data_IF_680987903032
#
_entry.id   IF_680987903032
#
_cell.length_a   1.000
_cell.length_b   1.000
_cell.length_c   1.000
_cell.angle_alpha   90.00
_cell.angle_beta   90.00
_cell.angle_gamma   90.00
#
_symmetry.space_group_name_H-M   'P 1'
#
loop_
_entity.id
_entity.type
_entity.pdbx_description
1 polymer ?
#
# COMPACT_ATOMS: atom_id res chain seq x y z
N UNK A 1 -32.29 14.02 13.16
CA UNK A 1 -31.18 13.59 14.30
C UNK A 1 -29.87 13.11 13.62
N UNK A 2 -29.14 14.06 13.60
CA UNK A 2 -27.49 13.50 12.86
C UNK A 2 -27.06 12.57 13.98
N UNK A 3 -27.06 11.31 13.40
CA UNK A 3 -26.35 10.01 13.87
C UNK A 3 -25.10 10.27 14.33
N UNK A 4 -24.80 10.59 15.03
CA UNK A 4 -23.25 10.65 15.82
C UNK A 4 -22.02 9.66 14.87
N UNK A 5 -21.16 10.06 14.92
CA UNK A 5 -20.33 9.16 13.75
C UNK A 5 -19.63 8.13 14.66
N UNK A 6 -20.15 6.71 13.95
CA UNK A 6 -19.57 5.92 14.89
C UNK A 6 -17.91 5.67 15.09
N UNK A 7 -17.55 5.96 16.09
CA UNK A 7 -16.12 5.92 16.45
C UNK A 7 -16.06 4.13 16.55
N UNK A 8 -14.77 3.53 16.20
CA UNK A 8 -14.12 2.59 16.10
C UNK A 8 -12.65 2.55 16.47
N UNK A 9 -12.55 1.79 17.54
CA UNK A 9 -10.92 1.90 17.66
C UNK A 9 -10.61 0.14 17.34
N UNK A 10 -8.97 0.17 17.16
CA UNK A 10 -8.25 -0.68 16.73
C UNK A 10 -7.33 -1.15 17.22
N UNK A 11 -6.99 -1.86 18.00
CA UNK A 11 -5.44 -1.97 18.13
C UNK A 11 -4.60 -3.04 17.62
N UNK A 12 -3.62 -2.95 16.67
CA UNK A 12 -2.65 -3.59 16.07
C UNK A 12 -1.72 -4.30 16.72
N UNK A 13 -1.69 -5.52 16.47
CA UNK A 13 -0.42 -6.36 16.68
C UNK A 13 0.86 -5.98 15.86
N UNK A 14 2.12 -6.24 16.51
CA UNK A 14 2.94 -6.86 15.66
C UNK A 14 2.47 -7.70 14.29
N UNK A 15 3.11 -7.69 13.00
CA UNK A 15 2.50 -8.43 11.51
C UNK A 15 1.14 -8.35 11.67
N UNK A 16 0.17 -7.94 12.43
CA UNK A 16 -1.27 -7.69 12.20
C UNK A 16 -1.42 -6.52 10.92
N UNK A 17 -3.02 -6.38 10.12
CA UNK A 17 -3.93 -5.56 9.57
C UNK A 17 -5.26 -5.87 10.31
N UNK A 18 -5.39 -4.62 10.32
CA UNK A 18 -7.15 -4.19 10.02
C UNK A 18 -7.67 -4.28 8.75
N UNK A 19 -8.69 -5.09 8.31
CA UNK A 19 -8.97 -4.64 7.29
C UNK A 19 -10.55 -4.68 7.00
N UNK A 20 -10.89 -3.52 6.37
CA UNK A 20 -12.36 -2.37 6.77
C UNK A 20 -13.55 -2.88 5.06
N UNK A 21 -14.07 -2.70 4.89
CA UNK A 21 -15.05 -2.44 4.18
C UNK A 21 -15.47 -1.55 4.11
N UNK A 22 -15.27 0.48 4.02
CA UNK A 22 -16.32 0.97 3.85
C UNK A 22 -17.99 0.68 3.42
N UNK A 23 -18.75 1.01 4.16
CA UNK A 23 -20.09 0.98 4.26
C UNK A 23 -20.55 2.30 2.81
N UNK A 24 -22.21 3.09 3.57
CA UNK A 24 -22.57 3.46 1.98
C UNK A 24 -22.29 5.02 2.20
N UNK A 25 -21.35 5.53 3.31
CA UNK A 25 -20.98 6.71 3.33
C UNK A 25 -19.19 6.84 3.37
N UNK A 26 -18.85 7.76 3.71
CA UNK A 26 -17.13 7.95 3.64
C UNK A 26 -16.68 7.57 5.31
N UNK A 27 -15.27 6.78 5.46
CA UNK A 27 -15.05 6.42 6.11
C UNK A 27 -13.58 7.02 6.44
N UNK A 28 -13.67 7.72 7.75
CA UNK A 28 -12.15 8.36 8.14
C UNK A 28 -11.39 7.40 9.07
N UNK A 29 -9.92 7.02 8.69
CA UNK A 29 -9.32 6.82 8.97
C UNK A 29 -8.13 7.28 9.79
N UNK A 30 -7.77 7.42 11.39
CA UNK A 30 -6.47 7.74 11.64
C UNK A 30 -5.77 7.51 12.69
N UNK A 31 -4.27 7.42 12.21
CA UNK A 31 -3.28 7.05 12.96
C UNK A 31 -3.21 7.41 14.42
N UNK A 32 -3.61 7.40 15.78
CA UNK A 32 -3.85 7.51 16.79
C UNK A 32 -2.25 7.44 17.45
N UNK A 33 -1.40 5.71 17.38
CA UNK A 33 -0.43 5.35 18.30
C UNK A 33 0.41 4.66 17.27
N UNK A 34 1.62 4.25 17.41
CA UNK A 34 2.45 3.52 16.16
C UNK A 34 2.67 4.08 15.24
N UNK A 35 2.83 3.09 14.04
CA UNK A 35 3.22 3.01 12.85
C UNK A 35 2.51 1.98 12.39
N UNK A 36 1.49 2.81 11.08
CA UNK A 36 0.99 1.69 10.31
C UNK A 36 0.81 2.29 8.91
N UNK A 37 0.62 0.98 8.30
CA UNK A 37 0.69 1.57 6.61
C UNK A 37 -0.55 1.15 5.94
N UNK A 38 -1.05 1.57 4.72
CA UNK A 38 -2.11 1.28 3.83
C UNK A 38 -1.48 0.94 2.47
N UNK A 39 -1.21 -0.07 1.62
CA UNK A 39 -0.60 -1.17 0.93
C UNK A 39 0.67 -0.47 0.53
N UNK A 40 1.85 -0.45 1.53
CA UNK A 40 2.82 0.28 1.67
C UNK A 40 3.11 1.55 1.88
N UNK A 41 1.84 2.64 1.70
CA UNK A 41 2.69 4.27 2.09
C UNK A 41 1.86 4.05 3.62
N UNK A 42 3.21 4.71 4.48
CA UNK A 42 2.95 5.25 6.08
C UNK A 42 2.09 6.09 5.77
N UNK A 43 1.13 5.91 6.85
CA UNK A 43 0.17 7.00 7.44
C UNK A 43 1.42 7.73 9.21
N UNK A 44 0.61 9.15 8.46
CA UNK A 44 0.86 10.04 9.45
C UNK A 44 0.42 9.95 10.75
N UNK A 45 0.99 10.06 12.09
CA UNK A 45 -0.03 10.13 13.58
C UNK A 45 -0.65 11.55 12.79
N UNK A 46 -2.10 11.60 13.85
CA UNK A 46 -3.31 12.38 13.59
C UNK A 46 -3.61 13.00 12.65
N UNK A 47 -3.23 12.63 11.49
CA UNK A 47 -3.90 12.42 9.94
C UNK A 47 -4.92 11.83 9.67
N UNK A 48 -5.98 12.58 9.16
CA UNK A 48 -7.15 11.98 8.91
C UNK A 48 -7.35 11.56 7.49
N UNK A 49 -7.55 10.88 6.87
CA UNK A 49 -7.56 9.82 5.51
C UNK A 49 -9.41 9.45 5.13
N UNK A 50 -10.05 10.18 4.15
CA UNK A 50 -10.76 9.46 3.81
C UNK A 50 -11.25 8.56 3.02
N UNK A 51 -11.58 7.71 2.86
CA UNK A 51 -11.65 6.60 2.15
C UNK A 51 -13.53 6.78 1.25
N UNK A 52 -13.69 6.27 0.78
CA UNK A 52 -14.83 6.72 -0.35
C UNK A 52 -15.85 5.39 -0.32
N UNK A 53 -17.18 5.15 -0.15
CA UNK A 53 -17.75 4.69 -0.12
C UNK A 53 -17.74 3.18 -0.93
N UNK A 54 -17.76 1.57 -0.23
CA UNK A 54 -17.60 0.65 -0.86
C UNK A 54 -16.10 0.55 -1.37
N UNK A 55 -15.73 1.03 -0.58
CA UNK A 55 -13.83 0.47 -0.76
C UNK A 55 -13.39 -0.70 0.39
N UNK A 56 -12.65 -1.69 -0.11
CA UNK A 56 -12.31 -2.37 0.82
C UNK A 56 -10.62 -2.20 1.24
N UNK A 57 -10.25 -2.08 2.36
CA UNK A 57 -8.72 -1.46 3.08
C UNK A 57 -8.35 -2.08 3.74
N UNK A 58 -6.67 -2.08 3.76
CA UNK A 58 -6.19 -2.72 4.67
C UNK A 58 -5.04 -2.09 5.45
N UNK A 59 -5.28 -1.53 6.37
CA UNK A 59 -4.15 -1.14 7.50
C UNK A 59 -3.03 -2.05 7.95
N UNK A 60 -1.96 -2.37 7.72
CA UNK A 60 -1.18 -3.44 8.30
C UNK A 60 0.22 -2.27 9.43
N UNK A 61 0.69 -3.09 9.97
CA UNK A 61 1.63 -2.60 11.16
C UNK A 61 2.66 -3.70 11.49
N UNK A 62 4.07 -2.98 11.09
CA UNK A 62 5.23 -3.62 11.80
C UNK A 62 5.08 -3.82 12.41
N UNK A 63 5.45 -3.04 13.80
CA UNK A 63 5.60 -2.51 15.47
C UNK A 63 4.41 -2.54 16.12
N UNK A 64 3.11 -2.83 15.61
CA UNK A 64 1.63 -2.42 16.53
C UNK A 64 1.67 -0.73 16.56
N UNK A 65 0.17 -0.89 16.35
CA UNK A 65 -0.49 0.44 16.14
C UNK A 65 -1.69 0.27 16.77
N UNK A 66 -2.05 1.85 17.28
CA UNK A 66 -3.53 2.27 17.37
C UNK A 66 -4.17 2.79 16.45
N UNK A 67 -5.53 2.84 15.54
CA UNK A 67 -6.20 3.25 15.19
C UNK A 67 -7.39 3.40 15.14
N UNK A 68 -7.88 4.50 14.05
CA UNK A 68 -9.53 5.03 14.64
C UNK A 68 -10.19 4.87 13.40
N UNK A 69 -11.39 4.71 13.09
CA UNK A 69 -12.69 4.32 11.93
C UNK A 69 -13.58 5.54 12.22
N UNK A 70 -14.04 6.22 11.76
CA UNK A 70 -14.66 7.13 12.23
C UNK A 70 -15.94 7.38 10.95
N UNK A 71 -16.81 6.55 11.49
CA UNK A 71 -18.35 6.62 10.36
C UNK A 71 -18.70 5.27 9.88
N UNK A 72 -19.16 4.77 9.24
CA UNK A 72 -20.10 3.44 9.16
C UNK A 72 -19.32 2.65 8.20
N UNK A 73 -18.92 0.96 8.68
CA UNK A 73 -17.97 0.26 7.68
C UNK A 73 -19.17 -0.87 8.27
N UNK A 74 -19.06 -1.66 6.93
CA UNK A 74 -19.58 -3.22 6.45
C UNK A 74 -18.99 -4.22 6.91
N UNK A 75 -17.85 -4.06 7.22
CA UNK A 75 -17.01 -5.07 8.20
C UNK A 75 -15.68 -4.26 8.40
N UNK A 76 -15.06 -4.57 9.35
CA UNK A 76 -13.91 -4.34 10.45
C UNK A 76 -13.65 -5.53 10.87
N UNK A 77 -12.53 -6.35 10.76
CA UNK A 77 -12.04 -7.18 11.65
C UNK A 77 -10.26 -6.91 11.68
N UNK A 78 -9.51 -7.49 12.96
CA UNK A 78 -7.80 -7.65 12.54
C UNK A 78 -7.90 -8.97 12.08
N UNK A 79 -7.05 -9.05 11.32
CA UNK A 79 -6.31 -10.12 10.92
C UNK A 79 -4.69 -10.51 11.37
N UNK A 80 -4.43 -11.64 11.56
CA UNK A 80 -3.23 -12.00 12.46
C UNK A 80 -2.38 -12.78 11.28
N UNK A 81 -2.84 -13.09 10.21
CA UNK A 81 -2.33 -13.79 9.27
C UNK A 81 -2.21 -13.22 7.67
N UNK A 82 -1.20 -12.43 7.27
CA UNK A 82 -0.73 -11.57 6.41
C UNK A 82 0.45 -12.42 5.52
N UNK A 83 0.81 -12.11 3.83
CA UNK A 83 1.64 -12.35 3.35
C UNK A 83 2.74 -11.17 3.16
N UNK A 84 2.19 -10.13 4.04
CA UNK A 84 3.46 -8.82 4.05
C UNK A 84 4.75 -9.62 4.02
N UNK A 85 5.25 -9.70 4.71
CA UNK A 85 6.59 -10.60 4.72
C UNK A 85 7.42 -11.09 3.49
N UNK A 86 6.12 -11.93 2.91
CA UNK A 86 6.66 -12.13 1.20
C UNK A 86 6.57 -11.17 0.24
N UNK A 87 5.74 -9.93 0.67
CA UNK A 87 6.33 -8.76 0.00
C UNK A 87 7.21 -8.31 0.50
N UNK A 88 7.95 -7.60 1.61
CA UNK A 88 8.66 -7.52 1.81
C UNK A 88 10.12 -7.95 1.57
N UNK A 89 10.16 -9.43 1.66
CA UNK A 89 11.44 -10.28 0.93
C UNK A 89 11.38 -9.71 -0.65
N UNK A 90 10.46 -9.67 -0.83
CA UNK A 90 10.27 -9.86 -2.06
C UNK A 90 10.98 -8.32 -2.95
N UNK A 91 10.38 -7.37 -2.18
CA UNK A 91 11.06 -5.79 -2.65
C UNK A 91 12.67 -5.86 -2.48
N UNK A 92 12.76 -6.72 -0.82
CA UNK A 92 14.64 -6.67 -0.95
C UNK A 92 15.32 -7.34 -2.10
N UNK A 93 15.03 -8.52 -1.89
CA UNK A 93 15.80 -8.74 -3.67
C UNK A 93 15.75 -7.82 -4.87
N UNK A 94 14.43 -7.37 -5.40
CA UNK A 94 14.55 -6.09 -6.18
C UNK A 94 15.33 -5.42 -6.10
N UNK A 95 15.62 -5.15 -4.63
CA UNK A 95 16.67 -4.24 -4.28
C UNK A 95 18.23 -4.46 -4.60
N UNK A 96 18.26 -5.59 -4.32
CA UNK A 96 19.71 -6.22 -4.43
C UNK A 96 20.05 -6.57 -5.90
N UNK A 97 19.28 -7.01 -6.71
CA UNK A 97 19.56 -7.18 -8.08
C UNK A 97 19.39 -5.64 -8.61
N UNK A 98 19.19 -4.39 -8.17
CA UNK A 98 19.16 -3.01 -8.69
C UNK A 98 20.83 -2.89 -8.19
N UNK A 99 21.11 -2.75 -6.70
CA UNK A 99 22.30 -2.34 -6.49
C UNK A 99 23.24 -3.15 -7.13
N UNK A 100 23.46 -4.20 -7.78
CA UNK A 100 24.33 -5.01 -8.08
C UNK A 100 24.63 -5.09 -10.01
N UNK A 101 23.25 -4.62 -10.33
CA UNK A 101 23.14 -3.99 -11.72
C UNK A 101 23.85 -2.55 -11.75
N UNK A 102 24.23 -1.63 -10.72
CA UNK A 102 24.74 -0.66 -10.54
C UNK A 102 25.91 -0.51 -10.56
N UNK A 103 26.37 -1.55 -9.20
CA UNK A 103 28.03 -1.91 -9.09
C UNK A 103 28.40 -2.29 -10.95
N UNK A 104 28.18 -3.25 -11.46
CA UNK A 104 28.60 -3.71 -12.62
C UNK A 104 28.53 -2.71 -13.73
N UNK A 105 27.92 -1.31 -13.69
CA UNK A 105 27.78 -0.73 -14.85
C UNK A 105 29.22 0.50 -14.23
N UNK A 106 29.61 0.69 -13.23
CA UNK A 106 30.43 1.31 -12.23
C UNK A 106 31.87 1.19 -12.61
N UNK A 107 31.68 -0.39 -12.82
CA UNK A 107 33.42 -0.91 -12.89
C UNK A 107 33.56 -1.49 -14.49
N UNK A 108 32.33 -1.53 -15.32
CA UNK A 108 32.87 -2.19 -16.73
C UNK A 108 32.01 -1.05 -17.57
N UNK A 109 32.21 0.15 -17.36
CA UNK A 109 31.92 1.33 -18.11
C UNK A 109 30.66 1.34 -19.28
N UNK A 110 29.50 0.51 -18.69
CA UNK A 110 28.40 0.29 -19.64
C UNK A 110 27.77 1.04 -19.60
N UNK A 111 26.72 1.22 -20.45
CA UNK A 111 25.12 2.12 -20.65
C UNK A 111 24.68 2.24 -19.19
N UNK A 112 23.88 3.04 -18.90
CA UNK A 112 22.69 3.20 -17.52
C UNK A 112 22.27 1.81 -16.90
N UNK A 113 22.70 1.98 -15.83
CA UNK A 113 22.16 0.90 -14.93
C UNK A 113 20.99 0.28 -15.10
N UNK A 114 20.56 -0.64 -15.77
CA UNK A 114 19.06 -1.37 -16.09
C UNK A 114 18.27 -2.01 -14.98
N UNK A 115 17.53 -1.45 -13.97
CA UNK A 115 16.94 -2.08 -12.72
C UNK A 115 16.08 -3.24 -13.04
N UNK A 116 15.53 -3.90 -12.23
CA UNK A 116 14.74 -5.30 -12.17
C UNK A 116 13.32 -4.78 -13.22
N UNK A 117 12.65 -6.02 -14.20
CA UNK A 117 11.53 -5.82 -15.07
C UNK A 117 10.57 -6.87 -14.10
N UNK A 118 9.58 -6.62 -12.99
CA UNK A 118 8.96 -7.16 -13.12
C UNK A 118 7.77 -7.84 -13.68
N UNK A 119 6.61 -8.96 -14.13
CA UNK A 119 5.20 -9.06 -14.65
C UNK A 119 4.91 -9.77 -13.67
N UNK A 120 4.05 -9.28 -12.98
CA UNK A 120 3.24 -10.02 -11.74
C UNK A 120 1.76 -10.59 -13.12
N UNK A 121 1.61 -12.65 -12.46
CA UNK A 121 0.64 -13.34 -13.44
C UNK A 121 0.38 -13.90 -12.54
N UNK A 122 -1.18 -14.23 -12.91
CA UNK A 122 -2.02 -15.17 -11.95
C UNK A 122 -3.97 -15.03 -12.25
N UNK A 123 -4.51 -15.87 -11.75
CA UNK A 123 -6.14 -15.62 -12.41
C UNK A 123 -6.71 -14.49 -11.45
N UNK A 124 -7.60 -13.85 -12.02
CA UNK A 124 -8.37 -12.84 -11.70
C UNK A 124 -8.91 -12.62 -10.12
N UNK A 125 -9.04 -11.74 -9.79
CA UNK A 125 -9.23 -11.29 -7.96
C UNK A 125 -8.42 -11.72 -7.21
N UNK A 126 -7.05 -12.52 -6.90
CA UNK A 126 -5.99 -12.74 -6.59
C UNK A 126 -5.10 -11.70 -5.67
N UNK A 127 -5.74 -10.27 -5.91
CA UNK A 127 -5.12 -9.53 -5.30
C UNK A 127 -3.54 -8.56 -6.11
N UNK A 128 -3.73 -9.20 -7.23
CA UNK A 128 -2.37 -8.77 -8.07
C UNK A 128 -1.98 -7.36 -8.19
N UNK A 129 -3.17 -6.64 -8.29
CA UNK A 129 -3.16 -4.93 -8.17
C UNK A 129 -2.76 -4.35 -7.10
N UNK A 130 -3.16 -4.68 -5.50
CA UNK A 130 -2.94 -5.09 -4.66
C UNK A 130 -1.13 -5.21 -4.47
N UNK A 131 -0.68 -6.31 -4.67
CA UNK A 131 0.84 -6.66 -4.78
C UNK A 131 1.81 -5.74 -5.19
N UNK A 132 1.48 -4.97 -6.65
CA UNK A 132 2.22 -4.15 -7.29
C UNK A 132 2.12 -2.43 -6.72
N UNK A 133 1.16 -2.41 -5.60
CA UNK A 133 0.73 -1.11 -5.41
C UNK A 133 1.73 -1.26 -4.09
N UNK A 134 2.02 -1.77 -3.33
CA UNK A 134 2.94 -2.25 -2.35
C UNK A 134 4.12 -2.21 -2.84
N UNK A 135 4.74 -3.39 -4.05
CA UNK A 135 6.24 -2.74 -4.62
C UNK A 135 6.51 -1.50 -4.99
N UNK A 136 5.15 -1.20 -5.51
CA UNK A 136 5.63 0.62 -6.06
C UNK A 136 5.92 1.21 -4.70
N UNK A 137 5.14 1.51 -3.40
CA UNK A 137 5.27 2.57 -2.71
C UNK A 137 6.65 2.36 -1.86
N UNK A 138 6.98 0.86 -1.50
CA UNK A 138 8.17 0.64 -1.26
C UNK A 138 9.48 0.85 -1.97
N UNK A 139 9.20 0.82 -3.37
CA UNK A 139 10.64 1.20 -4.39
C UNK A 139 10.66 2.78 -3.89
N UNK A 140 9.32 3.22 -3.56
CA UNK A 140 9.21 4.91 -3.66
C UNK A 140 9.96 5.72 -2.28
N UNK A 141 9.88 4.59 -1.12
CA UNK A 141 10.10 4.66 0.31
C UNK A 141 11.85 4.81 0.14
N UNK A 142 12.37 3.35 -0.67
CA UNK A 142 13.77 4.11 -0.60
C UNK A 142 14.37 4.69 -1.47
N UNK A 143 13.61 5.37 -2.46
CA UNK A 143 14.01 6.87 -3.24
C UNK A 143 14.33 6.08 -4.50
N UNK A 144 13.41 5.01 -5.00
CA UNK A 144 13.79 4.82 -6.13
C UNK A 144 12.48 5.43 -6.93
N UNK A 145 12.38 5.57 -8.24
CA UNK A 145 11.38 5.69 -8.98
C UNK A 145 10.71 4.72 -10.38
N UNK A 146 9.78 3.80 -9.55
CA UNK A 146 9.73 2.22 -10.40
C UNK A 146 8.69 2.78 -11.73
N UNK A 147 8.18 2.38 -12.28
CA UNK A 147 7.55 2.46 -13.53
C UNK A 147 6.39 1.58 -13.51
N UNK A 148 5.32 1.51 -13.30
CA UNK A 148 4.23 0.99 -13.15
C UNK A 148 3.38 0.43 -14.74
N UNK A 149 3.34 -0.40 -15.00
CA UNK A 149 2.64 -1.07 -16.32
C UNK A 149 1.42 -1.69 -15.82
N UNK A 150 0.33 -0.84 -16.31
CA UNK A 150 -1.34 -1.65 -16.01
C UNK A 150 -1.82 -2.38 -17.41
N UNK A 151 -1.56 -3.85 -17.91
CA UNK A 151 -2.40 -4.50 -18.86
C UNK A 151 -3.36 -4.92 -19.19
N UNK A 152 -3.86 -5.00 -17.86
CA UNK A 152 -5.32 -5.25 -17.37
C UNK A 152 -6.69 -4.70 -17.89
N UNK A 153 -7.02 -4.81 -18.86
CA UNK A 153 -8.20 -4.24 -20.22
C UNK A 153 -9.08 -4.40 -19.27
N UNK A 154 -9.67 -5.03 -18.38
CA UNK A 154 -10.80 -5.49 -17.86
C UNK A 154 -11.21 -4.47 -16.48
N UNK A 155 -10.15 -3.93 -15.65
CA UNK A 155 -10.26 -3.74 -14.90
C UNK A 155 -9.71 -2.54 -14.39
N UNK A 156 -9.91 -1.12 -14.69
CA UNK A 156 -9.42 0.12 -14.49
C UNK A 156 -9.17 0.42 -13.60
N UNK A 157 -7.60 0.12 -13.15
CA UNK A 157 -6.72 0.33 -11.77
C UNK A 157 -6.79 1.53 -12.10
N UNK A 158 -5.41 2.13 -12.69
CA UNK A 158 -5.20 3.65 -12.84
C UNK A 158 -4.44 3.88 -14.45
N UNK A 159 -4.90 5.11 -14.79
CA UNK A 159 -4.48 6.03 -15.67
C UNK A 159 -3.05 6.54 -15.51
N UNK A 160 -1.95 6.01 -15.71
CA UNK A 160 -1.03 6.17 -15.56
C UNK A 160 -0.08 7.16 -14.80
N UNK A 161 0.47 6.32 -13.52
CA UNK A 161 0.81 6.91 -12.61
C UNK A 161 2.51 7.20 -12.63
N UNK A 162 2.91 8.66 -12.86
CA UNK A 162 4.60 9.08 -12.74
C UNK A 162 4.54 8.98 -11.03
N UNK A 163 5.11 8.52 -10.53
CA UNK A 163 5.49 8.71 -8.73
C UNK A 163 6.80 9.20 -8.65
N UNK A 164 6.47 11.15 -8.67
CA UNK A 164 7.20 11.76 -8.37
C UNK A 164 7.41 11.77 -6.90
N UNK A 165 8.61 11.96 -6.11
CA UNK A 165 9.38 11.81 -5.01
C UNK A 165 8.64 12.91 -3.81
N UNK A 166 7.96 13.90 -4.31
CA UNK A 166 7.05 14.93 -3.52
C UNK A 166 5.38 14.82 -3.18
N UNK A 167 5.09 13.61 -3.96
CA UNK A 167 3.73 13.74 -4.19
C UNK A 167 3.27 12.51 -3.57
N UNK A 168 2.24 12.20 -1.94
CA UNK A 168 1.67 11.34 -1.22
C UNK A 168 0.61 11.37 -2.43
N UNK A 169 0.54 10.73 -3.61
CA UNK A 169 -0.75 10.45 -4.34
C UNK A 169 -1.43 8.93 -3.47
N UNK A 170 -2.25 9.12 -2.59
CA UNK A 170 -3.60 8.02 -2.45
C UNK A 170 -4.48 8.39 -3.24
N UNK A 171 -4.62 7.95 -5.00
CA UNK A 171 -5.36 7.59 -5.66
C UNK A 171 -6.01 6.38 -5.08
N UNK A 172 -6.77 6.55 -4.59
CA UNK A 172 -8.28 5.70 -3.94
C UNK A 172 -9.11 5.96 -5.06
N UNK A 173 -9.46 5.56 -6.67
CA UNK A 173 -10.46 5.62 -7.46
C UNK A 173 -11.41 5.20 -7.01
N UNK A 174 -12.65 5.06 -7.13
CA UNK A 174 -14.05 4.04 -7.03
C UNK A 174 -13.82 2.69 -7.25
#
# INVERSE_FOLDING_TARGET
MSEEPKLQEFTLKEDHELRFEVGNTEVVLELVQGRAEVFGTELEMHKKYAFPPNTRVAVFSWKGASVELIGPTNSAYVAEHTPMVIYLNTHAALEQLRQHSEEQVAVGGGENPKGPRIMLVGPMDVGKSTVCRILCNYAVRQGRSPVFIDLDVGQVTIQICMFDYNSQFFSIQK
#
